data_IF_580857563133
#
_entry.id   IF_580857563133
#
_cell.length_a   1.000
_cell.length_b   1.000
_cell.length_c   1.000
_cell.angle_alpha   90.00
_cell.angle_beta   90.00
_cell.angle_gamma   90.00
#
_symmetry.space_group_name_H-M   'P 1'
#
loop_
_entity.id
_entity.type
_entity.pdbx_description
1 polymer ?
#
# COMPACT_ATOMS: atom_id res chain seq x y z
N UNK A 1 -20.53 -14.58 -21.23
CA UNK A 1 -21.43 -13.04 -21.36
C UNK A 1 -21.54 -12.74 -19.92
N UNK A 2 -20.79 -11.64 -19.21
CA UNK A 2 -21.46 -11.29 -18.10
C UNK A 2 -22.27 -10.58 -17.44
N UNK A 3 -22.76 -10.78 -16.24
CA UNK A 3 -24.21 -11.07 -16.31
C UNK A 3 -24.26 -9.71 -15.08
N UNK A 4 -24.60 -8.46 -15.57
CA UNK A 4 -24.67 -7.41 -15.21
C UNK A 4 -26.13 -7.17 -14.04
N UNK A 5 -26.25 -6.63 -13.31
CA UNK A 5 -27.26 -6.31 -12.74
C UNK A 5 -27.53 -4.61 -12.85
N UNK A 6 -28.93 -4.20 -13.30
CA UNK A 6 -29.20 -3.33 -13.73
C UNK A 6 -30.27 -3.02 -12.54
N UNK A 7 -29.94 -1.42 -12.01
CA UNK A 7 -31.36 -0.81 -11.37
C UNK A 7 -32.05 0.51 -11.54
N UNK A 8 -33.11 0.58 -11.83
CA UNK A 8 -33.67 1.95 -12.71
C UNK A 8 -33.74 2.64 -11.78
N UNK A 9 -33.39 3.99 -12.61
CA UNK A 9 -32.86 5.35 -11.62
C UNK A 9 -33.75 6.23 -12.74
N UNK A 10 -34.91 7.11 -12.60
CA UNK A 10 -36.07 7.52 -12.96
C UNK A 10 -35.85 6.46 -14.81
N UNK A 11 -36.20 7.13 -15.90
CA UNK A 11 -36.60 6.50 -16.83
C UNK A 11 -35.15 5.24 -17.65
N UNK A 12 -34.01 5.20 -16.84
CA UNK A 12 -33.16 4.82 -17.07
C UNK A 12 -32.15 3.71 -16.23
N UNK A 13 -32.37 2.59 -17.11
CA UNK A 13 -31.63 1.50 -16.53
C UNK A 13 -29.81 1.64 -16.00
N UNK A 14 -29.26 1.23 -15.06
CA UNK A 14 -27.93 1.81 -14.85
C UNK A 14 -27.66 0.31 -14.11
N UNK A 15 -26.22 0.28 -14.66
CA UNK A 15 -25.32 -1.03 -14.21
C UNK A 15 -24.99 -1.03 -12.92
N UNK A 16 -25.19 -1.93 -11.71
CA UNK A 16 -24.97 -1.69 -10.41
C UNK A 16 -23.27 -2.20 -10.18
N UNK A 17 -22.42 -1.50 -9.81
CA UNK A 17 -21.59 -1.53 -9.32
C UNK A 17 -20.95 -2.27 -7.89
N UNK A 18 -21.82 -1.64 -6.98
CA UNK A 18 -22.10 -2.18 -5.70
C UNK A 18 -23.20 -2.03 -4.97
N UNK A 19 -23.87 -2.83 -4.35
CA UNK A 19 -24.36 -3.20 -3.22
C UNK A 19 -24.59 -2.94 -2.11
N UNK A 20 -25.61 -2.69 -1.11
CA UNK A 20 -25.09 -2.33 -0.03
C UNK A 20 -26.57 -2.29 1.04
N UNK A 21 -27.04 -3.26 1.81
CA UNK A 21 -27.95 -3.04 2.70
C UNK A 21 -27.65 -3.02 4.34
N UNK A 22 -28.85 -2.31 4.73
CA UNK A 22 -28.80 -1.77 6.27
C UNK A 22 -28.62 -3.02 7.27
N UNK A 23 -28.08 -3.01 7.94
CA UNK A 23 -28.64 -4.12 9.36
C UNK A 23 -27.81 -3.24 10.50
N UNK A 24 -29.17 -2.74 11.25
CA UNK A 24 -28.57 -2.36 12.73
C UNK A 24 -27.78 -0.44 12.58
N UNK A 25 -28.52 0.23 11.51
CA UNK A 25 -27.72 1.47 11.26
C UNK A 25 -26.68 1.34 10.84
N UNK A 26 -25.84 0.23 10.00
CA UNK A 26 -24.98 0.26 9.32
C UNK A 26 -24.67 -0.28 8.30
N UNK A 27 -24.38 0.31 7.02
CA UNK A 27 -24.54 0.08 5.89
C UNK A 27 -23.18 -1.39 5.35
N UNK A 28 -23.73 -2.44 4.89
CA UNK A 28 -23.18 -3.54 4.84
C UNK A 28 -23.14 -3.94 3.30
N UNK A 29 -21.67 -4.23 2.96
CA UNK A 29 -21.56 -4.59 1.06
C UNK A 29 -22.33 -6.13 1.33
N UNK A 30 -23.38 -6.19 0.12
CA UNK A 30 -24.21 -7.29 -0.18
C UNK A 30 -22.75 -8.16 -1.25
N UNK A 31 -22.25 -9.38 -0.29
CA UNK A 31 -21.42 -10.20 -1.26
C UNK A 31 -21.99 -10.99 -2.60
N UNK A 32 -23.13 -11.51 -2.04
CA UNK A 32 -24.07 -11.80 -3.37
C UNK A 32 -25.64 -11.70 -3.35
N UNK A 33 -26.35 -11.91 -4.16
CA UNK A 33 -27.55 -11.80 -4.45
C UNK A 33 -28.07 -12.35 -5.16
N UNK A 34 -29.75 -12.63 -4.88
CA UNK A 34 -29.94 -13.49 -5.50
C UNK A 34 -31.78 -13.23 -5.78
N UNK A 35 -31.85 -13.76 -6.83
CA UNK A 35 -33.64 -12.91 -6.91
C UNK A 35 -34.23 -14.42 -7.62
N UNK A 36 -35.35 -14.86 -6.95
CA UNK A 36 -37.02 -16.01 -6.85
C UNK A 36 -36.87 -15.72 -8.66
N UNK A 37 -37.31 -16.87 -9.25
CA UNK A 37 -37.58 -17.08 -10.30
C UNK A 37 -38.94 -17.32 -10.19
N UNK A 38 -40.21 -17.80 -11.53
CA UNK A 38 -41.32 -17.88 -11.04
C UNK A 38 -41.21 -19.96 -10.88
N UNK A 39 -40.41 -20.10 -11.24
CA UNK A 39 -40.25 -21.68 -10.21
C UNK A 39 -40.17 -22.01 -8.88
N UNK A 40 -39.93 -21.04 -8.78
CA UNK A 40 -39.02 -20.58 -6.80
C UNK A 40 -37.88 -21.26 -6.24
N UNK A 41 -37.38 -20.90 -7.59
CA UNK A 41 -35.28 -21.09 -7.36
C UNK A 41 -35.02 -19.76 -7.30
N UNK A 42 -33.59 -19.59 -6.35
CA UNK A 42 -32.84 -18.53 -6.31
C UNK A 42 -31.94 -18.52 -7.32
N UNK A 43 -32.10 -17.38 -8.01
CA UNK A 43 -31.05 -17.35 -9.35
C UNK A 43 -30.18 -16.67 -8.59
N UNK A 44 -28.77 -16.64 -8.49
CA UNK A 44 -27.72 -15.88 -8.78
C UNK A 44 -27.41 -14.43 -9.40
N UNK A 45 -27.46 -13.19 -8.74
CA UNK A 45 -27.79 -12.23 -9.68
C UNK A 45 -26.75 -11.28 -9.58
N UNK A 46 -25.54 -11.56 -8.51
CA UNK A 46 -24.48 -10.76 -8.16
C UNK A 46 -23.53 -11.16 -7.30
N UNK A 47 -22.49 -11.59 -7.59
CA UNK A 47 -21.36 -11.88 -6.53
C UNK A 47 -20.40 -10.98 -6.72
N UNK A 48 -20.01 -10.54 -5.51
CA UNK A 48 -18.29 -10.08 -5.62
C UNK A 48 -17.39 -10.84 -4.79
N UNK A 49 -16.95 -12.21 -5.94
CA UNK A 49 -16.43 -13.14 -6.22
C UNK A 49 -15.05 -12.27 -5.93
N UNK A 50 -13.77 -12.84 -5.35
CA UNK A 50 -12.32 -12.08 -5.71
C UNK A 50 -11.87 -12.94 -6.80
N UNK A 51 -11.79 -12.67 -8.07
CA UNK A 51 -11.44 -13.15 -9.34
C UNK A 51 -9.62 -12.52 -9.62
N UNK A 52 -9.12 -13.50 -9.87
CA UNK A 52 -7.77 -13.39 -10.33
C UNK A 52 -8.08 -12.66 -11.95
N UNK A 53 -7.91 -11.38 -12.02
CA UNK A 53 -7.81 -10.08 -13.40
C UNK A 53 -7.06 -10.54 -14.29
N UNK A 54 -5.77 -11.22 -13.72
CA UNK A 54 -5.38 -10.95 -15.30
C UNK A 54 -3.62 -11.22 -14.47
N UNK A 55 -2.22 -10.81 -15.12
CA UNK A 55 -1.14 -10.74 -14.85
C UNK A 55 -0.72 -9.97 -15.18
N UNK A 56 0.07 -9.29 -14.24
CA UNK A 56 0.85 -7.69 -14.26
C UNK A 56 2.16 -7.90 -14.97
N UNK A 57 2.84 -7.28 -15.53
CA UNK A 57 4.09 -7.26 -16.12
C UNK A 57 4.77 -7.38 -14.78
N UNK A 58 6.46 -8.29 -14.88
CA UNK A 58 6.92 -8.47 -14.54
C UNK A 58 7.47 -7.60 -13.24
N UNK A 59 7.85 -7.71 -12.31
CA UNK A 59 9.08 -6.15 -11.90
C UNK A 59 10.18 -5.91 -12.22
N UNK A 60 10.50 -5.20 -12.20
CA UNK A 60 11.63 -4.85 -13.17
C UNK A 60 12.96 -5.28 -12.98
N UNK A 61 13.51 -6.56 -11.71
CA UNK A 61 14.24 -7.46 -11.46
C UNK A 61 13.79 -7.66 -10.74
N UNK A 62 14.35 -9.25 -10.28
CA UNK A 62 13.91 -10.38 -9.08
C UNK A 62 14.26 -9.26 -7.56
N UNK A 63 13.29 -9.52 -7.23
CA UNK A 63 13.14 -9.04 -5.53
C UNK A 63 13.06 -9.66 -4.50
N UNK A 64 13.89 -9.86 -3.44
CA UNK A 64 13.28 -10.60 -1.83
C UNK A 64 12.64 -9.48 -1.09
N UNK A 65 12.92 -8.42 -0.95
CA UNK A 65 12.51 -7.52 0.55
C UNK A 65 11.94 -5.98 -0.37
N UNK A 66 10.83 -6.65 -0.13
CA UNK A 66 9.74 -5.44 -1.06
C UNK A 66 8.55 -5.12 0.28
N UNK A 67 9.26 -3.47 0.30
CA UNK A 67 7.96 -2.99 0.46
C UNK A 67 7.04 -2.35 -0.27
N UNK A 68 6.05 -2.40 -0.05
CA UNK A 68 4.84 -2.08 -0.58
C UNK A 68 3.21 -1.11 -0.17
N UNK A 69 2.94 0.13 -0.90
CA UNK A 69 2.09 1.11 -0.54
C UNK A 69 1.07 1.27 -1.84
N UNK A 70 0.12 1.53 -1.40
CA UNK A 70 -0.89 1.79 -2.95
C UNK A 70 -1.45 3.47 -2.60
N UNK A 71 -1.51 4.74 -3.69
CA UNK A 71 -1.87 5.73 -3.37
C UNK A 71 -2.32 6.16 -5.04
N UNK A 72 -3.83 6.85 -4.69
CA UNK A 72 -4.63 6.36 -5.83
C UNK A 72 -5.08 5.47 -6.32
N UNK A 73 -4.57 5.46 -7.67
CA UNK A 73 -4.97 4.17 -8.74
C UNK A 73 -3.85 3.68 -8.64
N UNK A 74 -2.41 3.57 -8.36
CA UNK A 74 -1.29 2.64 -8.07
C UNK A 74 -0.91 1.78 -6.99
N UNK A 75 -0.25 0.50 -7.75
CA UNK A 75 0.33 0.19 -6.38
C UNK A 75 1.89 0.21 -6.68
N UNK A 76 2.39 0.87 -5.84
CA UNK A 76 4.07 1.11 -5.18
C UNK A 76 4.72 -0.22 -5.22
N UNK A 77 5.72 -0.62 -5.62
CA UNK A 77 6.50 -1.74 -4.83
C UNK A 77 8.38 -0.86 -5.11
N UNK A 78 8.58 -1.32 -3.86
CA UNK A 78 10.07 -0.71 -3.62
C UNK A 78 10.84 -1.24 -2.75
N UNK A 79 12.29 -1.09 -3.19
CA UNK A 79 13.34 -1.79 -2.35
C UNK A 79 13.67 -3.28 -3.27
N UNK A 80 15.25 -3.92 -3.18
CA UNK A 80 15.48 -4.54 -4.06
C UNK A 80 16.46 -5.91 -3.16
N UNK A 81 16.87 -6.78 -3.74
CA UNK A 81 17.72 -7.61 -3.33
C UNK A 81 17.64 -8.73 -4.54
N UNK A 82 18.91 -8.33 -5.57
CA UNK A 82 19.21 -9.21 -6.68
C UNK A 82 19.83 -10.72 -5.88
N UNK A 83 19.92 -11.07 -4.61
CA UNK A 83 20.58 -12.30 -4.38
C UNK A 83 22.19 -11.66 -4.56
N UNK A 84 22.64 -10.98 -4.47
CA UNK A 84 24.04 -11.02 -4.30
C UNK A 84 24.08 -9.84 -2.95
N UNK A 85 24.89 -9.60 -2.30
CA UNK A 85 25.18 -9.25 -0.92
C UNK A 85 25.98 -7.70 -1.18
N UNK A 86 25.56 -6.91 -2.06
CA UNK A 86 26.31 -5.48 -2.41
C UNK A 86 25.06 -4.61 -2.86
N UNK A 87 23.62 -4.85 -3.34
CA UNK A 87 22.85 -4.49 -4.12
C UNK A 87 21.63 -3.86 -3.61
N UNK A 88 21.42 -2.64 -2.48
CA UNK A 88 20.60 -2.03 -2.34
C UNK A 88 20.11 -1.29 -3.59
N UNK A 89 18.60 -0.98 -3.79
CA UNK A 89 18.30 0.10 -5.04
C UNK A 89 17.45 0.94 -4.73
N UNK A 90 17.36 2.12 -5.23
CA UNK A 90 16.26 3.55 -4.76
C UNK A 90 15.21 3.36 -5.88
N UNK A 91 14.99 2.11 -6.95
CA UNK A 91 14.29 2.03 -8.18
C UNK A 91 13.37 1.08 -7.47
N UNK A 92 11.57 1.92 -7.66
CA UNK A 92 10.16 2.26 -7.89
C UNK A 92 9.80 1.23 -8.82
N UNK A 93 8.68 0.59 -8.77
CA UNK A 93 8.13 -0.14 -9.84
C UNK A 93 6.11 0.41 -9.22
N UNK A 94 5.62 1.17 -10.11
CA UNK A 94 4.18 1.46 -10.13
C UNK A 94 3.40 0.82 -10.78
N UNK A 95 2.43 0.40 -10.59
CA UNK A 95 1.45 -0.58 -11.92
C UNK A 95 -0.20 0.24 -11.18
N UNK A 96 -0.45 0.47 -12.43
CA UNK A 96 -2.24 1.24 -12.87
C UNK A 96 -2.89 0.84 -12.05
N UNK A 97 -4.32 0.72 -12.40
CA UNK A 97 -5.75 0.12 -12.59
C UNK A 97 -5.59 -0.88 -13.76
N UNK A 98 -5.34 -0.85 -14.68
CA UNK A 98 -4.51 -1.93 -16.07
C UNK A 98 -3.73 -2.79 -16.06
N UNK A 99 -3.20 -2.90 -14.89
CA UNK A 99 -2.02 -3.33 -14.48
C UNK A 99 -0.82 -3.54 -15.50
N UNK A 100 -0.47 -2.46 -16.27
CA UNK A 100 0.30 -1.38 -16.91
C UNK A 100 1.79 -0.57 -15.73
N UNK A 101 2.94 -1.25 -15.75
CA UNK A 101 4.55 -0.64 -15.08
C UNK A 101 4.62 0.25 -15.48
N UNK A 102 4.88 1.23 -14.82
CA UNK A 102 5.92 2.37 -14.88
C UNK A 102 6.57 2.65 -13.89
N UNK A 103 7.65 3.18 -13.72
CA UNK A 103 9.02 3.64 -13.23
C UNK A 103 9.20 4.83 -12.88
N UNK A 104 8.34 5.24 -11.24
CA UNK A 104 8.45 6.93 -11.10
C UNK A 104 10.00 7.24 -10.74
N UNK A 105 10.46 8.34 -10.11
CA UNK A 105 11.42 8.43 -10.00
C UNK A 105 12.14 8.19 -8.32
N UNK A 106 13.21 7.38 -8.28
CA UNK A 106 13.66 6.51 -6.99
C UNK A 106 13.76 7.09 -5.56
N UNK A 107 13.70 6.22 -4.38
CA UNK A 107 14.13 6.82 -3.19
C UNK A 107 14.99 7.72 -3.26
N UNK A 108 14.95 8.22 -2.30
CA UNK A 108 16.29 10.04 -2.04
C UNK A 108 17.57 9.18 -1.91
N UNK A 109 17.84 7.61 -1.50
CA UNK A 109 18.84 7.05 -1.04
C UNK A 109 18.47 5.30 -1.59
N UNK A 110 19.46 4.43 -1.85
CA UNK A 110 19.84 3.18 -1.82
C UNK A 110 19.28 2.86 -0.12
N UNK A 111 18.12 1.68 -0.63
CA UNK A 111 17.51 0.76 0.80
C UNK A 111 17.00 -0.21 0.83
N UNK A 112 16.79 -1.20 1.68
CA UNK A 112 15.66 -1.59 1.76
C UNK A 112 15.39 -2.17 3.06
N UNK A 113 14.42 -2.91 3.75
CA UNK A 113 13.80 -3.26 5.08
C UNK A 113 13.22 -1.80 5.21
N UNK A 114 12.69 -1.50 4.49
CA UNK A 114 11.47 -0.10 5.19
C UNK A 114 10.44 -0.23 5.61
N UNK A 115 9.34 0.36 6.10
CA UNK A 115 7.98 0.24 6.73
C UNK A 115 7.66 0.89 5.01
N UNK A 116 6.75 0.68 4.47
CA UNK A 116 5.55 1.13 3.84
C UNK A 116 4.06 1.29 4.41
N UNK A 117 3.54 2.31 4.02
CA UNK A 117 1.82 2.85 4.31
C UNK A 117 1.39 3.90 3.07
N UNK A 118 0.30 4.02 3.04
CA UNK A 118 -0.42 5.13 2.67
C UNK A 118 -1.29 5.94 3.69
N UNK A 119 -1.13 7.43 3.08
CA UNK A 119 -1.86 8.45 4.18
C UNK A 119 -2.45 9.52 3.24
N UNK A 120 -4.23 9.77 3.62
CA UNK A 120 -4.58 10.63 2.11
C UNK A 120 -4.36 9.96 0.51
N UNK A 121 -3.34 11.02 0.48
CA UNK A 121 -3.41 10.53 -1.33
C UNK A 121 -1.49 10.95 -1.34
N UNK A 122 -1.34 10.48 -0.60
CA UNK A 122 0.49 9.90 0.01
C UNK A 122 0.51 8.25 0.16
N UNK A 123 1.06 8.07 -0.64
CA UNK A 123 2.47 6.29 -0.25
C UNK A 123 3.41 6.69 -0.07
N UNK A 124 3.88 6.54 1.44
CA UNK A 124 5.39 6.71 2.24
C UNK A 124 5.97 5.42 2.18
N UNK A 125 7.10 5.44 2.48
CA UNK A 125 8.26 4.39 2.57
C UNK A 125 9.48 5.11 3.31
N UNK A 126 9.86 4.75 4.98
CA UNK A 126 10.27 4.82 5.55
C UNK A 126 11.42 4.18 6.20
N UNK A 127 12.50 4.71 6.58
CA UNK A 127 13.41 3.97 7.27
C UNK A 127 14.05 3.20 6.05
N UNK A 128 14.95 1.81 6.82
CA UNK A 128 15.62 1.03 5.72
C UNK A 128 16.93 1.27 5.97
N UNK A 129 17.72 0.41 5.08
CA UNK A 129 19.44 0.70 5.34
C UNK A 129 20.02 -0.32 4.18
N UNK A 130 21.45 -0.01 3.96
CA UNK A 130 22.21 -1.35 3.00
C UNK A 130 21.65 -2.48 3.81
N UNK A 131 22.84 -3.62 2.57
CA UNK A 131 22.83 -5.33 2.94
C UNK A 131 23.43 -5.61 4.21
N UNK A 132 24.58 -4.61 4.57
CA UNK A 132 24.95 -4.83 5.87
C UNK A 132 24.60 -3.98 6.82
N UNK A 133 23.53 -3.22 6.78
CA UNK A 133 22.86 -3.02 7.97
C UNK A 133 24.41 -1.66 8.44
N UNK A 134 24.83 -1.17 7.83
CA UNK A 134 26.01 0.01 8.09
C UNK A 134 25.42 1.62 7.78
N UNK A 135 24.32 1.54 6.90
CA UNK A 135 23.90 2.80 5.98
C UNK A 135 22.23 2.72 6.51
N UNK A 136 21.67 2.89 7.79
CA UNK A 136 20.90 2.69 8.30
C UNK A 136 20.09 4.30 8.32
N UNK A 137 18.90 4.26 7.81
CA UNK A 137 18.38 5.51 7.24
C UNK A 137 17.05 6.04 8.20
N UNK A 138 16.66 7.07 8.43
CA UNK A 138 15.71 8.15 8.96
C UNK A 138 14.80 8.75 7.67
N UNK A 139 15.10 8.68 6.49
CA UNK A 139 14.50 9.12 5.59
C UNK A 139 13.03 8.68 5.43
N UNK A 140 12.13 9.56 4.78
CA UNK A 140 11.39 9.31 4.26
C UNK A 140 10.76 10.03 3.21
N UNK A 141 10.10 8.75 2.21
CA UNK A 141 10.18 8.94 0.97
C UNK A 141 8.51 9.15 0.80
N UNK A 142 8.05 10.25 0.31
CA UNK A 142 6.00 10.45 0.00
C UNK A 142 6.05 10.25 -1.38
N UNK A 143 4.85 10.03 -2.41
CA UNK A 143 4.74 9.15 -3.24
C UNK A 143 3.15 10.58 -3.55
N UNK A 144 2.94 11.06 -4.20
CA UNK A 144 1.43 11.54 -4.45
C UNK A 144 0.56 10.38 -5.24
N UNK A 145 -0.52 11.11 -5.73
CA UNK A 145 -1.55 10.20 -7.11
C UNK A 145 -0.60 10.55 -8.46
N UNK A 146 0.48 11.23 -8.38
CA UNK A 146 0.74 11.91 -9.76
C UNK A 146 2.07 11.12 -9.94
N UNK A 147 2.22 10.25 -9.00
CA UNK A 147 3.72 9.45 -8.40
C UNK A 147 4.94 10.54 -8.66
N UNK A 148 4.48 11.42 -8.16
CA UNK A 148 5.58 12.55 -7.87
C UNK A 148 6.18 12.34 -6.47
N UNK A 149 7.42 11.80 -6.47
CA UNK A 149 8.42 12.08 -5.38
C UNK A 149 8.76 13.30 -4.41
N UNK A 150 8.33 13.29 -3.05
CA UNK A 150 8.60 14.56 -2.09
C UNK A 150 9.64 13.97 -0.84
N UNK A 151 9.99 14.40 -0.17
CA UNK A 151 10.93 14.05 1.18
C UNK A 151 9.72 14.35 2.58
N UNK A 152 9.22 13.93 2.93
CA UNK A 152 8.40 13.65 4.60
C UNK A 152 9.83 14.20 5.33
N UNK A 153 8.78 14.46 7.09
CA UNK A 153 10.10 14.69 8.00
C UNK A 153 10.73 13.25 8.55
N UNK A 154 11.89 13.23 8.38
CA UNK A 154 12.89 11.83 8.84
C UNK A 154 11.91 11.27 10.07
N UNK A 155 12.14 9.78 10.24
CA UNK A 155 11.83 8.95 11.73
C UNK A 155 12.89 9.70 12.66
N UNK A 156 12.03 9.33 13.79
CA UNK A 156 12.81 10.06 15.07
C UNK A 156 14.56 9.55 15.46
N UNK A 157 14.78 8.33 14.75
CA UNK A 157 16.16 7.85 14.28
C UNK A 157 16.27 7.22 13.62
N UNK A 158 17.56 7.13 13.30
CA UNK A 158 17.64 5.67 11.86
C UNK A 158 17.29 4.65 12.03
N UNK A 159 16.51 3.59 11.59
CA UNK A 159 16.26 2.20 11.70
C UNK A 159 15.69 1.74 10.58
N UNK A 160 16.21 0.06 10.00
CA UNK A 160 15.17 -0.70 9.14
C UNK A 160 14.45 -1.47 10.07
N UNK A 161 13.41 -2.44 9.32
CA UNK A 161 12.56 -3.41 9.49
C UNK A 161 11.96 -3.32 10.56
N UNK A 162 11.12 -1.67 9.60
CA UNK A 162 9.90 -0.88 10.54
C UNK A 162 8.77 -1.38 10.15
N UNK A 163 7.82 -1.86 11.43
CA UNK A 163 6.53 -2.07 11.10
C UNK A 163 5.60 -0.58 10.69
N UNK A 164 5.26 -0.53 9.92
CA UNK A 164 3.45 0.48 9.25
C UNK A 164 2.37 -0.11 9.17
N UNK A 165 1.59 0.95 9.19
CA UNK A 165 0.36 0.72 9.30
C UNK A 165 -0.51 1.88 9.06
N UNK A 166 -1.95 2.01 8.97
CA UNK A 166 -2.66 3.43 9.72
C UNK A 166 -3.79 2.93 10.31
N UNK A 167 -3.90 4.29 11.04
CA UNK A 167 -4.92 3.95 12.02
C UNK A 167 -5.77 5.14 12.19
N UNK A 168 -6.92 5.69 11.75
CA UNK A 168 -7.46 6.43 11.45
C UNK A 168 -6.53 7.57 10.58
N UNK A 169 -6.72 8.56 10.95
CA UNK A 169 -5.93 9.97 10.13
C UNK A 169 -4.23 9.50 9.99
N UNK A 170 -3.58 8.43 10.66
CA UNK A 170 -2.47 8.60 10.81
C UNK A 170 -2.07 7.44 10.29
N UNK A 171 -0.88 7.86 9.38
CA UNK A 171 -0.07 6.39 8.90
C UNK A 171 1.44 6.81 9.94
N UNK A 172 1.22 5.41 10.73
CA UNK A 172 2.48 4.56 11.76
C UNK A 172 3.89 4.04 11.38
N UNK A 173 4.32 4.69 11.71
CA UNK A 173 5.69 3.67 11.81
C UNK A 173 6.30 3.18 12.76
N UNK A 174 6.00 2.15 13.53
CA UNK A 174 6.98 1.68 14.61
C UNK A 174 7.94 0.21 14.48
N UNK A 175 8.79 0.12 15.71
CA UNK A 175 10.30 -0.18 16.01
C UNK A 175 11.05 -0.45 15.15
N UNK A 176 10.98 -1.60 14.97
CA UNK A 176 12.57 -1.40 13.61
C UNK A 176 14.06 -1.52 14.94
N UNK A 177 15.36 -1.51 13.85
CA UNK A 177 16.38 -1.48 14.96
C UNK A 177 17.49 -1.20 12.97
N UNK A 178 18.75 -0.38 14.22
CA UNK A 178 19.68 -0.18 14.12
C UNK A 178 20.76 -0.83 14.42
N UNK A 179 22.11 -1.04 13.72
CA UNK A 179 22.90 -2.06 14.18
C UNK A 179 24.32 -1.11 13.76
N UNK A 180 25.16 -1.28 14.44
CA UNK A 180 26.19 -0.04 14.23
C UNK A 180 27.57 -0.69 15.06
N UNK A 181 27.85 -1.50 14.31
CA UNK A 181 29.12 -2.61 14.42
C UNK A 181 28.79 -3.74 15.36
N UNK A 182 29.54 -3.71 16.63
CA UNK A 182 28.86 -4.47 17.40
C UNK A 182 27.75 -4.33 18.05
N UNK A 183 27.35 -2.85 17.99
CA UNK A 183 25.84 -2.50 18.47
C UNK A 183 24.72 -2.71 18.57
N UNK A 184 23.49 -3.09 18.60
CA UNK A 184 22.64 -3.03 18.23
C UNK A 184 21.66 -2.73 19.06
N UNK A 185 20.83 -1.87 18.48
CA UNK A 185 19.62 -1.05 19.08
C UNK A 185 18.48 -1.31 18.44
N UNK A 186 17.76 -1.66 19.35
CA UNK A 186 15.99 -1.96 18.94
C UNK A 186 15.25 -1.03 19.37
N UNK A 187 14.36 -0.27 18.40
CA UNK A 187 13.35 1.00 18.94
C UNK A 187 12.32 0.56 19.29
N UNK A 188 11.79 1.46 20.37
CA UNK A 188 10.10 0.89 20.38
C UNK A 188 9.28 2.65 20.09
N UNK A 189 9.34 3.44 19.65
CA UNK A 189 9.28 4.67 19.14
C UNK A 189 8.19 4.16 17.94
N UNK A 190 7.18 4.87 18.35
CA UNK A 190 6.05 5.12 17.23
C UNK A 190 6.10 6.89 16.08
N UNK A 191 6.27 7.25 15.05
CA UNK A 191 6.20 7.68 14.51
C UNK A 191 5.09 7.61 13.52
N UNK A 192 3.99 8.92 14.14
CA UNK A 192 2.90 8.75 13.23
C UNK A 192 2.81 10.05 11.78
N UNK A 193 2.42 10.07 11.17
CA UNK A 193 2.19 10.92 10.12
C UNK A 193 0.80 11.59 9.38
N UNK A 194 0.58 12.65 9.36
CA UNK A 194 -0.31 12.94 9.12
C UNK A 194 -0.94 13.30 7.04
N UNK A 195 -2.02 13.24 6.71
CA UNK A 195 -2.37 13.36 4.94
C UNK A 195 -1.78 14.52 4.91
N UNK A 196 -1.10 15.83 5.46
CA UNK A 196 -0.02 16.76 5.11
C UNK A 196 1.16 16.32 5.26
N UNK A 197 1.47 15.57 5.57
CA UNK A 197 2.85 14.71 5.84
C UNK A 197 3.80 15.17 7.36
N UNK A 198 3.01 16.16 8.15
CA UNK A 198 3.34 16.16 9.20
C UNK A 198 3.56 14.99 10.32
N UNK A 199 4.77 14.98 11.09
CA UNK A 199 5.46 14.28 11.48
C UNK A 199 4.53 14.48 13.30
N UNK A 200 4.36 13.31 14.40
CA UNK A 200 4.58 13.42 15.36
C UNK A 200 4.93 12.19 15.98
N UNK A 201 5.56 11.91 17.04
CA UNK A 201 6.69 11.12 17.81
C UNK A 201 6.05 11.01 19.39
N UNK A 202 5.45 9.46 19.42
CA UNK A 202 4.90 9.38 20.90
C UNK A 202 6.48 8.66 21.24
N UNK A 203 7.34 9.30 22.34
CA UNK A 203 8.37 8.77 22.98
C UNK A 203 7.94 8.83 24.34
N UNK A 204 7.56 7.26 25.01
CA UNK A 204 7.18 6.89 26.32
C UNK A 204 8.52 6.16 26.78
#
# INVERSE_FOLDING_TARGET
MEKAVYVGVGSKARKMKKAYVGIGGKARKVKKMYIGDSSGKARLCYSAELKKVGTATALGRPCKVLAAASVGNYALFAGRDEGSITYSSSAIDAYDTSLTKSSPTGWSAERKDCGATAIGDHALFAGGGDDNGNKVQSSVDAYDTSLTRTSAPALTGPRRLVGAAIAGDHALFAGGVNRSGDTTRYYKTVDAYSASLTRTSADT
#
